data_IF_238810644280
#
_entry.id   IF_238810644280
#
_cell.length_a   1.000
_cell.length_b   1.000
_cell.length_c   1.000
_cell.angle_alpha   90.00
_cell.angle_beta   90.00
_cell.angle_gamma   90.00
#
_symmetry.space_group_name_H-M   'P 1'
#
loop_
_entity.id
_entity.type
_entity.pdbx_description
1 polymer ?
#
# COMPACT_ATOMS: atom_id res chain seq x y z
N UNK A 1 9.70 -0.80 2.65
CA UNK A 1 10.42 -1.11 3.88
C UNK A 1 10.72 0.39 4.45
N UNK A 2 10.20 0.53 5.63
CA UNK A 2 10.75 1.66 6.34
C UNK A 2 11.93 2.09 7.72
N UNK A 3 11.51 3.53 7.80
CA UNK A 3 12.96 3.33 8.98
C UNK A 3 13.22 2.56 10.01
N UNK A 4 12.21 2.33 10.47
CA UNK A 4 11.74 1.43 11.49
C UNK A 4 12.24 -0.23 11.34
N UNK A 5 12.40 -0.36 10.15
CA UNK A 5 13.13 -1.48 9.39
C UNK A 5 14.74 -1.30 9.00
N UNK A 6 14.96 -0.45 8.48
CA UNK A 6 16.11 -0.17 8.19
C UNK A 6 17.17 0.22 9.21
N UNK A 7 17.00 1.23 10.21
CA UNK A 7 17.51 1.41 11.63
C UNK A 7 18.32 0.16 11.96
N UNK A 8 17.47 -0.81 12.36
CA UNK A 8 17.81 -1.62 13.16
C UNK A 8 18.62 -2.95 12.30
N UNK A 9 18.58 -2.84 11.18
CA UNK A 9 19.69 -3.45 10.14
C UNK A 9 20.83 -2.38 9.71
N UNK A 10 20.83 -1.75 9.70
CA UNK A 10 21.89 -0.48 9.56
C UNK A 10 22.95 -0.53 10.83
N UNK A 11 22.39 -0.21 12.00
CA UNK A 11 23.06 -0.11 13.17
C UNK A 11 23.39 -0.97 14.05
N UNK A 12 22.33 -2.33 14.10
CA UNK A 12 22.05 -3.27 15.14
C UNK A 12 21.49 -2.84 16.54
N UNK A 13 20.26 -3.69 17.23
CA UNK A 13 19.33 -3.09 17.93
C UNK A 13 20.10 -2.73 19.53
N UNK A 14 21.53 -2.77 19.51
CA UNK A 14 21.95 -2.27 21.12
C UNK A 14 22.72 -1.35 20.69
N UNK A 15 22.96 -0.89 19.59
CA UNK A 15 23.46 0.80 19.34
C UNK A 15 22.13 1.59 19.27
N UNK A 16 20.76 0.96 19.05
CA UNK A 16 19.77 2.24 18.86
C UNK A 16 19.33 2.37 20.40
N UNK A 17 19.46 1.30 21.31
CA UNK A 17 18.91 1.03 22.58
C UNK A 17 16.98 1.11 22.73
N UNK A 18 17.10 0.43 23.88
CA UNK A 18 15.69 0.12 24.40
C UNK A 18 14.28 1.35 24.19
N UNK A 19 14.80 2.54 24.21
CA UNK A 19 13.98 3.57 24.00
C UNK A 19 13.34 4.09 22.52
N UNK A 20 14.59 3.89 21.67
CA UNK A 20 14.91 4.31 19.94
C UNK A 20 13.88 3.00 19.61
N UNK A 21 13.98 2.41 19.81
CA UNK A 21 13.17 0.46 19.48
C UNK A 21 11.89 0.48 19.83
N UNK A 22 11.49 0.99 20.64
CA UNK A 22 10.21 1.39 21.44
C UNK A 22 9.01 2.56 20.23
N UNK A 23 9.77 3.10 20.10
CA UNK A 23 9.35 4.00 19.36
C UNK A 23 9.16 3.86 18.07
N UNK A 24 10.16 3.02 17.78
CA UNK A 24 9.91 2.62 15.92
C UNK A 24 8.84 1.59 15.96
N UNK A 25 8.98 0.56 16.59
CA UNK A 25 7.44 -0.21 16.88
C UNK A 25 6.37 0.52 16.92
N UNK A 26 5.91 1.84 17.41
CA UNK A 26 4.76 2.17 17.07
C UNK A 26 4.59 2.93 16.48
N UNK A 27 6.06 3.72 15.43
CA UNK A 27 5.84 4.09 14.03
C UNK A 27 5.12 2.61 12.74
N UNK A 28 5.00 1.58 13.30
CA UNK A 28 4.69 0.50 12.40
C UNK A 28 3.77 0.73 11.51
N UNK A 29 2.81 1.48 12.25
CA UNK A 29 1.59 1.31 11.62
C UNK A 29 1.65 2.65 10.41
N UNK A 30 2.14 3.42 10.45
CA UNK A 30 2.50 4.14 9.45
C UNK A 30 3.71 3.48 8.01
N UNK A 31 4.50 3.11 8.61
CA UNK A 31 5.66 2.42 7.62
C UNK A 31 5.57 1.02 7.00
N UNK A 32 4.74 0.50 6.69
CA UNK A 32 4.81 -0.75 7.27
C UNK A 32 4.53 -1.18 5.68
N UNK A 33 3.02 -0.63 5.08
CA UNK A 33 2.86 -1.18 3.78
C UNK A 33 3.01 0.05 2.63
N UNK A 34 2.78 1.64 3.29
CA UNK A 34 2.55 2.57 2.33
C UNK A 34 1.67 2.58 1.38
N UNK A 35 0.20 2.03 2.10
CA UNK A 35 -0.78 1.17 0.94
C UNK A 35 -2.09 2.30 1.24
N UNK A 36 -2.02 3.28 2.57
CA UNK A 36 -3.00 3.66 3.10
C UNK A 36 -2.74 5.35 2.86
N UNK A 37 -1.80 5.89 1.86
CA UNK A 37 -1.58 7.13 1.74
C UNK A 37 -3.06 8.10 1.53
N UNK A 38 -3.43 8.70 2.34
CA UNK A 38 -4.82 9.98 2.53
C UNK A 38 -4.63 10.29 1.48
N UNK A 39 -3.22 11.52 0.77
CA UNK A 39 -2.95 12.35 0.02
C UNK A 39 -3.82 12.00 -1.46
N UNK A 40 -3.57 10.88 -2.06
CA UNK A 40 -4.22 10.49 -3.37
C UNK A 40 -5.76 10.86 -3.61
N UNK A 41 -6.61 10.42 -2.91
CA UNK A 41 -7.98 10.07 -2.10
C UNK A 41 -8.68 11.04 -2.06
N UNK A 42 -7.80 12.49 -0.91
CA UNK A 42 -8.06 13.92 -0.73
C UNK A 42 -7.87 14.28 -2.52
N UNK A 43 -6.50 14.58 -2.60
CA UNK A 43 -6.40 15.09 -4.29
C UNK A 43 -7.47 14.73 -5.14
N UNK A 44 -8.22 13.56 -5.22
CA UNK A 44 -9.00 13.06 -5.91
C UNK A 44 -10.61 13.72 -5.56
N UNK A 45 -10.81 13.60 -4.27
CA UNK A 45 -11.95 14.72 -3.59
C UNK A 45 -12.12 16.22 -4.09
N UNK A 46 -10.94 17.01 -3.65
CA UNK A 46 -10.55 18.28 -4.90
C UNK A 46 -10.71 18.34 -5.53
N UNK A 47 -10.42 17.28 -6.98
CA UNK A 47 -10.79 17.56 -8.14
C UNK A 47 -12.07 17.58 -8.75
N UNK A 48 -12.72 16.43 -7.67
CA UNK A 48 -14.63 16.65 -8.07
C UNK A 48 -14.98 17.59 -7.89
N UNK A 49 -14.70 18.21 -6.42
CA UNK A 49 -15.28 19.62 -5.60
C UNK A 49 -14.68 20.68 -7.16
N UNK A 50 -13.95 20.85 -7.43
CA UNK A 50 -13.68 21.51 -8.97
C UNK A 50 -14.84 21.47 -10.08
N UNK A 51 -14.62 20.84 -10.17
CA UNK A 51 -15.14 19.93 -11.34
C UNK A 51 -17.18 20.38 -11.32
N UNK A 52 -17.44 20.08 -9.68
CA UNK A 52 -19.03 20.28 -9.40
C UNK A 52 -19.24 21.43 -8.74
N UNK A 53 -18.10 22.76 -8.46
CA UNK A 53 -18.86 23.69 -8.06
C UNK A 53 -18.89 23.67 -6.39
N UNK A 54 -18.55 21.97 -5.83
CA UNK A 54 -18.29 22.25 -4.58
C UNK A 54 -17.48 22.95 -3.58
N UNK A 55 -17.75 23.73 -2.68
CA UNK A 55 -17.20 24.59 -1.98
C UNK A 55 -15.90 23.98 -0.97
N UNK A 56 -14.46 24.00 -1.38
CA UNK A 56 -13.21 23.43 -0.58
C UNK A 56 -13.66 23.37 0.83
N UNK A 57 -13.92 24.58 1.45
CA UNK A 57 -14.08 25.00 2.68
C UNK A 57 -15.29 23.44 3.46
N UNK A 58 -16.05 23.50 2.84
CA UNK A 58 -17.42 22.61 2.67
C UNK A 58 -16.68 21.29 3.28
N UNK A 59 -16.20 21.20 2.05
CA UNK A 59 -15.46 19.48 1.81
C UNK A 59 -14.79 18.98 2.79
N UNK A 60 -13.53 19.98 3.05
CA UNK A 60 -12.41 19.93 3.97
C UNK A 60 -13.30 19.73 5.10
N UNK A 61 -14.05 20.40 5.80
CA UNK A 61 -14.97 20.26 7.58
C UNK A 61 -15.88 18.78 7.07
N UNK A 62 -16.26 18.17 5.91
CA UNK A 62 -16.68 17.41 5.60
C UNK A 62 -15.61 15.84 6.10
N UNK A 63 -14.69 16.47 5.62
CA UNK A 63 -13.45 15.18 5.70
C UNK A 63 -13.21 15.29 6.86
N UNK A 64 -12.70 16.17 7.60
CA UNK A 64 -12.60 16.42 8.97
C UNK A 64 -13.42 15.34 9.96
N UNK A 65 -15.24 15.77 10.19
CA UNK A 65 -15.67 15.04 10.43
C UNK A 65 -16.00 13.54 10.38
N UNK A 66 -15.40 13.32 8.90
CA UNK A 66 -15.75 11.88 8.43
C UNK A 66 -14.16 11.39 9.10
N UNK A 67 -13.15 11.73 9.45
CA UNK A 67 -12.17 11.14 9.98
C UNK A 67 -12.14 11.18 11.59
N UNK A 68 -13.05 11.96 11.88
CA UNK A 68 -13.12 12.07 13.06
C UNK A 68 -13.92 10.80 13.84
N UNK A 69 -15.34 10.65 12.89
CA UNK A 69 -16.05 9.66 13.17
C UNK A 69 -15.78 8.30 13.07
N UNK A 70 -15.30 8.53 11.75
CA UNK A 70 -14.66 6.91 11.20
C UNK A 70 -13.42 6.41 12.12
N UNK A 71 -12.36 7.18 12.94
CA UNK A 71 -11.77 6.72 14.13
C UNK A 71 -12.14 5.86 14.85
N UNK A 72 -13.71 6.67 15.81
CA UNK A 72 -14.34 6.59 16.61
C UNK A 72 -14.98 4.91 16.52
N UNK A 73 -15.98 5.29 14.71
CA UNK A 73 -16.49 3.47 14.74
C UNK A 73 -15.68 3.10 14.39
N UNK A 74 -14.44 2.68 13.84
CA UNK A 74 -13.11 1.62 13.58
C UNK A 74 -13.10 1.42 15.39
N UNK A 75 -12.45 2.08 16.48
CA UNK A 75 -12.12 1.56 17.37
C UNK A 75 -13.43 0.80 18.15
N UNK A 76 -14.69 1.44 17.72
CA UNK A 76 -15.67 0.20 18.46
C UNK A 76 -15.79 -1.07 17.78
N UNK A 77 -16.34 -1.05 16.22
CA UNK A 77 -16.31 -1.94 15.45
C UNK A 77 -14.83 -3.15 16.03
N UNK A 78 -13.73 -2.51 16.11
CA UNK A 78 -12.63 -3.63 16.13
C UNK A 78 -12.66 -4.21 17.64
N UNK A 79 -13.29 -3.30 18.39
CA UNK A 79 -13.40 -3.80 20.02
C UNK A 79 -14.57 -5.03 20.01
N UNK A 80 -15.56 -4.14 19.37
CA UNK A 80 -16.91 -5.49 19.21
C UNK A 80 -16.82 -6.28 18.78
N UNK A 81 -16.10 -6.38 17.53
CA UNK A 81 -15.49 -7.91 16.74
C UNK A 81 -14.69 -8.68 17.49
N UNK A 82 -13.80 -8.29 18.71
CA UNK A 82 -12.92 -9.23 19.36
C UNK A 82 -13.46 -9.73 20.21
N UNK A 83 -14.42 -8.72 21.08
CA UNK A 83 -15.46 -9.73 21.97
C UNK A 83 -16.22 -10.56 21.56
N UNK A 84 -16.60 -10.55 20.41
CA UNK A 84 -17.26 -11.77 19.75
C UNK A 84 -16.97 -12.86 18.98
N UNK A 85 -16.06 -12.63 18.15
CA UNK A 85 -15.10 -13.76 18.02
C UNK A 85 -13.93 -13.98 18.17
N UNK A 86 -13.31 -13.97 19.47
CA UNK A 86 -11.87 -13.73 20.07
C UNK A 86 -10.98 -12.65 18.96
N UNK A 87 -10.17 -11.86 20.36
CA UNK A 87 -9.74 -11.09 19.82
C UNK A 87 -8.24 -11.37 18.94
N UNK A 88 -8.20 -11.53 17.76
CA UNK A 88 -7.23 -12.00 16.38
C UNK A 88 -6.16 -10.85 16.15
N UNK A 89 -5.46 -11.14 17.52
CA UNK A 89 -4.08 -10.05 17.34
C UNK A 89 -2.98 -10.06 16.48
N UNK A 90 -3.55 -10.68 15.55
CA UNK A 90 -2.09 -10.88 14.45
C UNK A 90 -1.44 -9.65 13.82
N UNK A 91 -2.12 -8.92 13.59
CA UNK A 91 -1.91 -7.30 13.42
C UNK A 91 -1.41 -6.38 14.07
N UNK A 92 -1.67 -6.27 15.54
CA UNK A 92 -1.48 -5.75 16.32
C UNK A 92 0.18 -6.00 17.43
N UNK A 93 -0.21 -7.04 17.43
CA UNK A 93 0.73 -8.00 18.31
C UNK A 93 2.24 -8.22 17.18
N UNK A 94 2.49 -8.11 16.11
CA UNK A 94 3.18 -8.13 15.08
C UNK A 94 4.59 -7.09 15.49
N UNK A 95 4.38 -5.60 16.06
CA UNK A 95 5.23 -4.99 16.24
C UNK A 95 6.39 -5.11 17.58
N UNK A 96 4.75 -5.44 18.79
CA UNK A 96 6.02 -5.78 19.82
C UNK A 96 6.22 -7.10 20.23
N UNK A 97 6.06 -7.85 19.34
CA UNK A 97 6.75 -9.08 19.31
C UNK A 97 7.98 -9.03 18.63
N UNK A 98 8.27 -8.15 17.34
CA UNK A 98 9.32 -7.49 16.74
C UNK A 98 10.17 -6.64 18.19
N UNK A 99 9.45 -5.74 18.76
CA UNK A 99 10.45 -5.20 19.74
C UNK A 99 11.03 -6.18 20.91
N UNK A 100 9.81 -6.93 21.38
CA UNK A 100 10.29 -8.08 21.85
C UNK A 100 11.78 -8.98 21.55
N UNK A 101 11.75 -9.50 20.62
CA UNK A 101 12.67 -10.14 20.16
C UNK A 101 14.26 -8.87 19.63
N UNK A 102 14.27 -8.23 19.58
CA UNK A 102 14.75 -6.62 19.64
C UNK A 102 15.40 -6.49 20.67
N UNK A 103 14.88 -6.80 22.35
CA UNK A 103 15.15 -6.12 23.51
C UNK A 103 15.68 -7.54 24.10
N UNK A 104 15.06 -8.90 24.03
CA UNK A 104 15.73 -10.04 24.55
C UNK A 104 16.66 -10.57 23.89
N UNK A 105 17.16 -10.16 22.45
CA UNK A 105 17.85 -11.01 21.68
C UNK A 105 18.43 -9.90 20.78
N UNK A 106 19.40 -8.85 21.29
CA UNK A 106 19.86 -8.16 20.34
C UNK A 106 20.89 -8.34 19.08
N UNK A 107 20.52 -7.67 18.34
CA UNK A 107 20.88 -7.99 16.98
C UNK A 107 22.24 -7.34 16.75
N UNK A 108 23.07 -8.06 15.96
CA UNK A 108 24.36 -7.17 15.35
C UNK A 108 24.07 -6.45 14.26
N UNK A 109 24.36 -5.30 13.57
CA UNK A 109 24.68 -4.76 12.30
C UNK A 109 24.60 -6.26 10.91
N UNK A 110 23.32 -5.87 10.40
CA UNK A 110 23.46 -6.69 8.96
C UNK A 110 24.08 -6.30 8.37
N UNK A 111 25.31 -6.49 7.51
CA UNK A 111 26.08 -5.88 6.74
C UNK A 111 25.64 -6.45 5.21
N UNK A 112 24.96 -7.70 4.67
CA UNK A 112 24.54 -8.04 3.69
C UNK A 112 23.55 -7.06 3.52
N UNK A 113 22.52 -6.46 4.57
CA UNK A 113 21.52 -5.60 3.91
C UNK A 113 21.42 -4.60 3.85
N UNK A 114 22.94 -3.97 4.67
CA UNK A 114 23.60 -2.49 4.33
C UNK A 114 23.96 -2.34 3.26
N UNK A 115 24.51 -3.69 2.22
CA UNK A 115 25.33 -3.54 0.81
C UNK A 115 24.17 -3.70 -0.20
N UNK A 116 23.21 -4.09 0.39
CA UNK A 116 21.74 -4.69 -0.78
C UNK A 116 21.05 -3.04 -0.48
N UNK A 117 20.97 -2.37 0.48
CA UNK A 117 20.28 -1.21 0.33
C UNK A 117 21.04 0.13 -0.57
N UNK A 118 22.68 -0.43 -0.19
CA UNK A 118 23.49 0.72 -1.18
C UNK A 118 23.46 0.13 -2.61
N UNK A 119 23.57 -0.99 -2.94
CA UNK A 119 23.62 -1.28 -4.41
C UNK A 119 21.96 -0.36 -5.02
N UNK A 120 21.00 -1.21 -3.86
CA UNK A 120 19.56 -0.51 -4.57
C UNK A 120 19.48 1.12 -4.58
N UNK A 121 20.02 1.66 -3.87
CA UNK A 121 19.98 2.92 -3.97
C UNK A 121 21.00 3.65 -5.00
N UNK A 122 22.24 3.27 -5.29
CA UNK A 122 22.82 3.67 -6.41
C UNK A 122 22.38 2.94 -7.86
N UNK A 123 21.83 1.83 -7.79
CA UNK A 123 21.03 1.40 -8.94
C UNK A 123 19.68 2.34 -9.13
N UNK A 124 19.14 3.13 -8.31
CA UNK A 124 17.86 3.70 -7.89
C UNK A 124 18.47 5.23 -8.66
N UNK A 125 19.48 5.77 -8.28
CA UNK A 125 20.53 6.87 -8.61
C UNK A 125 20.77 6.92 -9.77
N UNK A 126 21.18 6.06 -10.45
CA UNK A 126 21.79 5.30 -11.98
C UNK A 126 20.72 5.74 -12.70
N UNK A 127 19.56 5.02 -12.20
CA UNK A 127 18.42 5.14 -12.96
C UNK A 127 17.46 6.31 -13.33
N UNK A 128 17.61 7.11 -12.26
CA UNK A 128 16.98 8.63 -12.45
C UNK A 128 18.01 9.53 -12.65
N UNK A 129 19.18 9.37 -12.83
CA UNK A 129 20.12 9.93 -13.09
C UNK A 129 20.16 9.33 -15.16
N UNK A 130 19.84 8.56 -15.32
CA UNK A 130 19.67 8.40 -16.92
C UNK A 130 18.65 8.63 -17.71
N UNK A 131 17.59 8.52 -16.85
CA UNK A 131 16.10 8.99 -17.37
C UNK A 131 15.93 10.22 -17.16
N UNK A 132 16.50 11.12 -16.57
CA UNK A 132 16.81 12.89 -16.62
C UNK A 132 17.61 13.11 -17.81
N UNK A 133 18.73 12.32 -17.62
CA UNK A 133 19.81 12.83 -19.19
C UNK A 133 19.66 11.82 -20.38
N UNK A 134 18.90 10.73 -20.37
CA UNK A 134 18.50 10.08 -21.59
C UNK A 134 16.54 10.27 -22.27
N UNK A 135 16.53 10.95 -23.21
CA UNK A 135 15.22 11.00 -23.29
C UNK A 135 14.46 10.24 -23.71
N UNK A 136 15.29 8.62 -24.44
CA UNK A 136 14.68 7.27 -24.94
C UNK A 136 14.98 6.42 -24.13
N UNK A 137 15.76 6.61 -22.79
CA UNK A 137 15.71 5.19 -21.32
C UNK A 137 14.68 5.11 -21.39
N UNK A 138 14.62 3.51 -21.40
CA UNK A 138 13.31 2.66 -21.26
C UNK A 138 13.06 2.60 -19.96
N UNK A 139 13.98 2.46 -18.87
CA UNK A 139 13.97 1.59 -17.67
C UNK A 139 13.30 3.33 -16.30
N UNK A 140 12.43 2.44 -15.63
CA UNK A 140 11.73 3.87 -14.75
C UNK A 140 12.39 2.85 -13.34
N UNK A 141 12.74 4.24 -12.54
CA UNK A 141 13.11 3.89 -11.22
C UNK A 141 11.89 3.39 -10.05
N UNK A 142 11.02 3.52 -10.54
CA UNK A 142 9.37 3.50 -10.13
C UNK A 142 9.19 1.52 -9.54
N UNK A 143 9.20 0.99 -10.87
CA UNK A 143 9.64 -0.24 -10.76
C UNK A 143 10.42 -1.18 -9.49
N UNK A 144 11.64 -0.24 -9.35
CA UNK A 144 12.19 -0.56 -8.16
C UNK A 144 12.00 -0.53 -6.90
N UNK A 145 11.14 0.51 -6.94
CA UNK A 145 10.78 0.93 -5.27
C UNK A 145 9.39 0.09 -4.96
N UNK A 146 8.50 -0.16 -6.08
CA UNK A 146 7.67 -0.87 -5.54
C UNK A 146 7.76 -2.14 -5.81
N UNK A 147 9.17 -3.06 -6.08
CA UNK A 147 9.41 -4.55 -6.36
C UNK A 147 9.29 -5.07 -4.63
N UNK A 148 9.93 -4.72 -3.72
CA UNK A 148 9.83 -5.07 -2.38
C UNK A 148 8.89 -5.04 -1.72
N UNK A 149 7.62 -4.91 -2.41
CA UNK A 149 5.98 -4.70 -1.37
C UNK A 149 5.59 -6.38 -1.62
N UNK A 150 4.72 -6.52 -0.83
CA UNK A 150 4.06 -7.92 -0.90
C UNK A 150 3.23 -7.68 -1.95
N UNK A 151 2.29 -6.56 -2.73
CA UNK A 151 1.32 -6.59 -3.20
C UNK A 151 2.00 -6.57 -4.54
N UNK A 152 3.63 -5.99 -5.23
CA UNK A 152 4.01 -6.29 -6.38
C UNK A 152 3.90 -7.73 -6.31
N UNK A 153 4.45 -9.08 -5.29
CA UNK A 153 4.68 -10.54 -5.19
C UNK A 153 3.04 -10.85 -6.16
N UNK A 154 1.76 -10.69 -5.63
CA UNK A 154 0.17 -10.80 -5.64
C UNK A 154 -0.05 -9.92 -7.06
N UNK A 155 0.87 -8.83 -7.49
CA UNK A 155 0.37 -8.31 -9.10
C UNK A 155 1.19 -8.24 -10.48
N UNK A 156 2.37 -8.73 -10.09
CA UNK A 156 3.37 -8.55 -10.91
C UNK A 156 2.65 -9.32 -12.44
N UNK A 157 1.98 -10.39 -12.05
CA UNK A 157 1.86 -11.06 -13.42
C UNK A 157 0.34 -10.67 -13.57
N UNK A 158 -0.45 -10.05 -13.01
CA UNK A 158 -1.74 -9.21 -13.52
C UNK A 158 -1.17 -7.90 -14.24
N UNK A 159 -0.06 -7.26 -13.82
CA UNK A 159 0.89 -6.21 -14.50
C UNK A 159 1.41 -6.61 -15.80
N UNK A 160 1.78 -7.90 -15.86
CA UNK A 160 2.39 -8.47 -16.97
C UNK A 160 1.52 -8.52 -18.24
N UNK A 161 0.62 -9.07 -17.68
CA UNK A 161 -0.61 -9.52 -18.46
C UNK A 161 -1.66 -7.96 -19.21
N UNK A 162 -1.30 -7.11 -18.30
CA UNK A 162 -2.55 -6.03 -18.57
C UNK A 162 -1.25 -5.32 -19.71
N UNK A 163 0.21 -5.60 -19.19
CA UNK A 163 1.02 -4.62 -20.34
C UNK A 163 1.09 -5.70 -21.50
N UNK A 164 1.24 -6.71 -21.83
CA UNK A 164 1.27 -7.43 -23.12
C UNK A 164 -0.54 -7.15 -23.42
N UNK A 165 -1.31 -6.85 -22.93
CA UNK A 165 -2.85 -6.30 -23.65
C UNK A 165 -2.18 -5.24 -24.37
N UNK A 166 -2.24 -4.45 -23.28
CA UNK A 166 -1.98 -2.85 -23.90
C UNK A 166 -1.34 -3.04 -24.76
N UNK A 167 -0.01 -3.63 -25.12
CA UNK A 167 0.84 -3.73 -26.29
C UNK A 167 0.74 -4.24 -27.72
N UNK A 168 -0.64 -5.41 -27.57
CA UNK A 168 -1.15 -6.09 -28.48
C UNK A 168 -2.16 -4.68 -29.11
N UNK A 169 -2.43 -4.39 -28.19
CA UNK A 169 -3.89 -3.52 -28.37
C UNK A 169 -3.28 -1.97 -29.31
N UNK A 170 -2.10 -1.37 -28.42
CA UNK A 170 -1.44 -0.32 -29.15
C UNK A 170 -0.53 -0.81 -30.44
N UNK A 171 -0.18 -1.57 -30.99
CA UNK A 171 0.21 -2.08 -31.88
C UNK A 171 -0.34 -2.56 -33.26
N UNK A 172 -1.56 -2.90 -32.81
CA UNK A 172 -2.02 -3.54 -33.74
C UNK A 172 -3.64 -2.33 -34.27
N UNK A 173 -3.67 -1.81 -33.06
CA UNK A 173 -5.39 -1.04 -33.30
C UNK A 173 -4.85 0.56 -33.00
N UNK A 174 -3.40 1.17 -32.38
CA UNK A 174 -3.51 2.39 -32.14
C UNK A 174 -3.80 2.76 -31.02
N UNK A 175 -3.40 4.49 -31.10
CA UNK A 175 -4.34 5.41 -30.03
C UNK A 175 -5.97 5.37 -29.99
N UNK A 176 -6.39 4.96 -31.36
CA UNK A 176 -8.00 4.90 -31.35
C UNK A 176 -8.52 4.13 -30.87
N UNK A 177 -7.98 2.90 -30.83
CA UNK A 177 -8.92 1.35 -30.46
C UNK A 177 -8.66 1.32 -29.15
N UNK A 178 -7.58 2.15 -28.57
CA UNK A 178 -7.17 2.22 -27.21
C UNK A 178 -8.56 3.32 -26.12
N UNK A 179 -8.36 3.57 -26.81
CA UNK A 179 -9.25 5.04 -26.28
C UNK A 179 -10.60 4.24 -26.11
N UNK A 180 -11.27 3.05 -27.35
CA UNK A 180 -12.81 2.60 -27.12
C UNK A 180 -12.26 1.43 -26.33
N UNK A 181 -11.48 1.16 -26.15
CA UNK A 181 -11.52 -0.28 -24.79
C UNK A 181 -11.02 0.54 -23.55
N UNK A 182 -11.26 1.49 -23.18
CA UNK A 182 -11.58 2.02 -21.22
C UNK A 182 -12.23 1.54 -21.46
N UNK A 183 -13.22 1.65 -22.02
CA UNK A 183 -14.75 1.20 -20.90
C UNK A 183 -15.03 -0.11 -21.06
N UNK A 184 -13.88 -1.02 -21.38
CA UNK A 184 -14.30 -2.58 -21.05
C UNK A 184 -13.36 -2.85 -19.90
N UNK A 185 -11.95 -1.80 -19.98
CA UNK A 185 -11.34 -2.17 -19.04
C UNK A 185 -11.88 -1.94 -17.50
N UNK A 186 -12.61 -0.71 -17.70
CA UNK A 186 -13.39 -0.15 -16.17
C UNK A 186 -14.50 -0.87 -16.03
N UNK A 187 -15.32 -1.43 -16.96
CA UNK A 187 -16.09 -2.86 -16.69
C UNK A 187 -15.35 -3.98 -16.00
N UNK A 188 -14.37 -4.54 -16.21
CA UNK A 188 -13.63 -5.22 -15.65
C UNK A 188 -13.68 -4.86 -13.95
N UNK A 189 -12.96 -3.44 -13.95
CA UNK A 189 -12.71 -3.45 -12.60
C UNK A 189 -13.71 -3.23 -11.81
N UNK A 190 -15.06 -2.17 -12.40
CA UNK A 190 -16.26 -2.26 -11.76
C UNK A 190 -16.66 -3.59 -11.12
N UNK A 191 -16.68 -4.76 -12.41
CA UNK A 191 -17.17 -6.30 -12.50
C UNK A 191 -16.60 -6.83 -11.33
N UNK A 192 -15.57 -7.11 -11.28
CA UNK A 192 -14.88 -7.38 -9.32
C UNK A 192 -15.06 -6.41 -8.83
N UNK A 193 -15.28 -5.47 -8.65
CA UNK A 193 -16.19 -5.05 -7.33
C UNK A 193 -17.52 -5.11 -6.89
N UNK A 194 -18.09 -5.38 -7.80
CA UNK A 194 -19.59 -5.64 -7.74
C UNK A 194 -19.98 -7.00 -7.02
N UNK A 195 -19.08 -7.95 -7.84
CA UNK A 195 -19.31 -9.31 -7.73
C UNK A 195 -18.35 -9.80 -6.48
N UNK A 196 -17.64 -8.92 -6.12
CA UNK A 196 -17.05 -9.00 -4.69
C UNK A 196 -17.75 -8.60 -3.53
N UNK A 197 -18.69 -7.15 -3.06
CA UNK A 197 -19.56 -6.64 -2.76
C UNK A 197 -20.83 -7.91 -2.43
N UNK A 198 -21.44 -8.24 -3.42
CA UNK A 198 -22.49 -9.07 -3.75
C UNK A 198 -22.37 -10.70 -3.13
N UNK A 199 -20.75 -11.31 -3.12
CA UNK A 199 -20.46 -12.06 -2.36
C UNK A 199 -20.57 -11.49 -0.90
N UNK A 200 -19.58 -10.70 -0.76
CA UNK A 200 -19.70 -10.18 0.76
C UNK A 200 -20.97 -9.97 1.60
N UNK A 201 -21.80 -9.19 0.81
CA UNK A 201 -23.09 -8.93 1.02
C UNK A 201 -24.16 -10.38 1.57
N UNK A 202 -24.05 -11.36 0.49
CA UNK A 202 -24.45 -12.85 0.34
C UNK A 202 -24.06 -13.44 2.04
N UNK A 203 -22.26 -13.38 1.81
CA UNK A 203 -21.93 -14.04 3.09
C UNK A 203 -22.31 -13.56 4.50
N UNK A 204 -22.95 -11.91 4.60
CA UNK A 204 -23.11 -11.27 6.05
C UNK A 204 -24.46 -12.08 5.80
N UNK A 205 -25.27 -11.76 4.91
CA UNK A 205 -26.96 -12.65 5.32
C UNK A 205 -27.04 -14.03 5.50
N UNK A 206 -26.20 -14.80 5.00
CA UNK A 206 -26.56 -16.02 5.16
C UNK A 206 -25.70 -16.93 6.35
N UNK A 207 -24.73 -15.99 7.01
CA UNK A 207 -23.76 -16.23 7.84
C UNK A 207 -23.04 -17.47 7.38
N UNK A 208 -22.39 -17.78 6.15
CA UNK A 208 -21.87 -19.20 5.28
C UNK A 208 -20.25 -18.39 5.23
N UNK A 209 -19.09 -18.72 5.19
CA UNK A 209 -18.04 -17.83 4.37
C UNK A 209 -17.86 -18.60 2.81
N UNK A 210 -18.78 -17.34 2.14
CA UNK A 210 -18.34 -16.79 0.96
C UNK A 210 -17.10 -16.68 0.14
N UNK A 211 -16.89 -16.79 -1.19
CA UNK A 211 -15.20 -16.70 -1.72
C UNK A 211 -15.15 -15.25 -1.19
N UNK A 212 -14.01 -14.92 -0.66
CA UNK A 212 -13.37 -13.61 -0.28
C UNK A 212 -12.83 -13.67 -1.33
N UNK A 213 -12.48 -12.55 -2.21
CA UNK A 213 -11.55 -11.72 -3.20
C UNK A 213 -11.00 -11.42 -2.15
N UNK A 214 -9.47 -11.13 -2.21
CA UNK A 214 -8.01 -10.78 -1.49
C UNK A 214 -8.35 -9.42 -1.09
N UNK A 215 -9.32 -8.81 -0.17
CA UNK A 215 -9.66 -7.74 0.21
C UNK A 215 -9.76 -7.97 1.87
#
# INVERSE_FOLDING_TARGET
>A
IGPDEMMPKMFGTRLLGAQNLTMLAYLFFCNRAYRGHPMPHQLEGFKLAERTNINNRRLLVAMLIAIIVGTFSSFWSYYHISYVEGARDWFAWRPFNRLQSWLISPLPPNYPAVIAMLIGLLVTFFLMIMRMSIFWWPFHPAGFAISSSWSMNVFWFSILVSFIIKWIILKHGGMGTHRKMIPFFLGLILGEFIIGSVWSLIGVTTNLPMYRFLF
#
